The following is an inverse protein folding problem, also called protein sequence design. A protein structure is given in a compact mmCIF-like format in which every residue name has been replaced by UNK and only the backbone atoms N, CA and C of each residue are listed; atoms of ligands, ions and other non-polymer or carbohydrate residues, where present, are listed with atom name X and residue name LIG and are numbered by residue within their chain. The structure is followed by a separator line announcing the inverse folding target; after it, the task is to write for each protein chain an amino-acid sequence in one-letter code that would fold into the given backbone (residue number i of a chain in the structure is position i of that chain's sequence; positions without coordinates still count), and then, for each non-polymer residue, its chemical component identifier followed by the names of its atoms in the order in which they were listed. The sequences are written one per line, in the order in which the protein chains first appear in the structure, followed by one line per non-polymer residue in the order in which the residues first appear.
data_IF_316009841250
#
_entry.id   IF_316009841250
#
_cell.length_a   1.000
_cell.length_b   1.000
_cell.length_c   1.000
_cell.angle_alpha   90.00
_cell.angle_beta   90.00
_cell.angle_gamma   90.00
#
_symmetry.space_group_name_H-M   'P 1'
#
loop_
_entity.id
_entity.type
_entity.pdbx_description
1 polymer ?
#
# COMPACT_ATOMS: atom_id res chain seq x y z
N UNK A 1 -19.16 3.81 -36.47
CA UNK A 1 -18.45 4.40 -35.15
C UNK A 1 -17.94 2.81 -34.57
N UNK A 2 -16.73 2.98 -34.37
CA UNK A 2 -16.92 1.49 -33.30
C UNK A 2 -17.01 1.48 -32.01
N UNK A 3 -17.75 0.42 -30.79
CA UNK A 3 -17.09 0.37 -29.60
C UNK A 3 -16.37 0.24 -28.56
N UNK A 4 -15.37 0.93 -28.34
CA UNK A 4 -14.17 0.87 -27.39
C UNK A 4 -14.30 1.49 -25.97
N UNK A 5 -13.86 0.52 -25.04
CA UNK A 5 -13.92 0.77 -23.37
C UNK A 5 -12.86 1.89 -23.31
N UNK A 6 -12.94 2.91 -22.82
CA UNK A 6 -12.12 4.01 -22.50
C UNK A 6 -12.01 4.33 -21.30
N UNK A 7 -10.77 4.69 -20.74
CA UNK A 7 -10.46 4.94 -18.88
C UNK A 7 -10.24 6.01 -18.70
N UNK A 8 -10.42 7.19 -18.17
CA UNK A 8 -9.31 8.33 -17.74
C UNK A 8 -8.79 8.23 -16.63
N UNK A 9 -7.30 8.26 -16.53
CA UNK A 9 -6.60 7.60 -15.03
C UNK A 9 -5.17 9.25 -14.78
N UNK A 10 -5.20 9.35 -13.62
CA UNK A 10 -4.26 10.17 -13.20
C UNK A 10 -3.26 9.49 -12.73
N UNK A 11 -1.64 9.54 -13.19
CA UNK A 11 -0.86 8.78 -12.79
C UNK A 11 -0.02 9.76 -11.92
N UNK A 12 0.68 9.79 -10.26
CA UNK A 12 1.06 9.93 -9.42
C UNK A 12 2.51 9.25 -9.06
N UNK A 13 2.92 9.80 -8.35
CA UNK A 13 4.30 9.32 -7.63
C UNK A 13 4.15 9.22 -6.12
N UNK A 14 4.26 8.42 -5.17
CA UNK A 14 4.51 9.08 -3.46
C UNK A 14 6.38 8.57 -3.11
N UNK A 15 7.10 9.48 -3.20
CA UNK A 15 8.39 8.69 -2.57
C UNK A 15 9.34 8.34 -3.65
N UNK A 16 8.61 7.87 -5.11
CA UNK A 16 9.01 7.23 -6.27
C UNK A 16 8.03 6.16 -6.74
N UNK A 17 7.31 5.87 -5.59
CA UNK A 17 6.15 4.84 -5.75
C UNK A 17 5.11 5.32 -6.76
N UNK A 18 4.97 4.48 -7.71
CA UNK A 18 3.82 4.71 -9.16
C UNK A 18 2.63 4.61 -8.56
N UNK A 19 1.62 5.16 -8.95
CA UNK A 19 0.18 5.32 -8.92
C UNK A 19 -0.77 5.28 -9.76
N UNK A 20 -1.23 4.51 -10.53
CA UNK A 20 -2.35 4.50 -11.64
C UNK A 20 -3.62 4.98 -10.82
N UNK A 21 -4.47 5.76 -10.67
CA UNK A 21 -5.65 6.63 -10.15
C UNK A 21 -6.39 6.11 -11.13
N UNK A 22 -7.32 5.08 -11.41
CA UNK A 22 -8.67 4.70 -12.61
C UNK A 22 -9.68 5.46 -12.03
N UNK A 23 -10.44 6.38 -12.21
CA UNK A 23 -11.41 6.91 -11.59
C UNK A 23 -12.46 7.17 -12.64
N UNK A 24 -12.47 6.56 -13.76
CA UNK A 24 -13.67 6.73 -14.44
C UNK A 24 -13.95 5.46 -15.42
N UNK A 25 -14.99 5.11 -16.29
CA UNK A 25 -15.60 4.29 -17.35
C UNK A 25 -15.75 2.84 -16.48
N UNK A 26 -16.32 2.68 -15.74
CA UNK A 26 -16.78 1.78 -14.50
C UNK A 26 -18.08 1.64 -13.73
N UNK A 27 -19.06 1.31 -14.74
CA UNK A 27 -20.63 1.45 -13.74
C UNK A 27 -20.49 0.41 -12.55
N UNK A 28 -20.24 0.57 -11.23
CA UNK A 28 -20.12 0.18 -10.26
C UNK A 28 -21.56 0.03 -9.89
N UNK A 29 -22.03 -1.25 -9.43
CA UNK A 29 -23.11 -2.17 -9.05
C UNK A 29 -23.90 -0.89 -7.77
N UNK A 30 -25.12 -0.50 -8.23
CA UNK A 30 -25.70 0.31 -7.15
C UNK A 30 -26.23 -0.49 -5.69
N UNK A 31 -25.38 1.09 -4.50
CA UNK A 31 -26.06 -0.09 -3.64
C UNK A 31 -24.60 -0.89 -2.97
N UNK A 32 -23.63 -1.24 -3.84
CA UNK A 32 -22.33 -2.15 -3.54
C UNK A 32 -22.04 -1.43 -2.37
N UNK A 33 -21.22 -2.81 -1.44
CA UNK A 33 -20.02 -2.92 -0.37
C UNK A 33 -18.37 -2.81 -1.26
N UNK A 34 -17.69 -2.31 -0.69
CA UNK A 34 -16.30 -2.69 -1.48
C UNK A 34 -15.87 -3.52 -1.56
N UNK A 35 -16.37 -4.80 -0.76
CA UNK A 35 -16.21 -5.92 -1.09
C UNK A 35 -16.83 -6.90 -2.54
N UNK A 36 -18.24 -6.51 -2.35
CA UNK A 36 -18.69 -6.45 -3.45
C UNK A 36 -18.54 -5.39 -4.95
N UNK A 37 -17.92 -4.60 -4.92
CA UNK A 37 -17.12 -3.84 -6.06
C UNK A 37 -15.99 -4.56 -6.23
N UNK A 38 -15.04 -5.33 -5.17
CA UNK A 38 -14.03 -5.81 -5.49
C UNK A 38 -14.42 -6.92 -6.38
N UNK A 39 -15.17 -7.65 -6.27
CA UNK A 39 -15.73 -8.81 -6.51
C UNK A 39 -16.12 -8.89 -7.97
N UNK A 40 -16.69 -7.54 -8.28
CA UNK A 40 -17.50 -7.20 -9.58
C UNK A 40 -16.14 -7.06 -10.50
N UNK A 41 -14.83 -6.39 -9.78
CA UNK A 41 -13.85 -6.24 -10.65
C UNK A 41 -12.84 -7.13 -10.77
N UNK A 42 -12.87 -8.22 -10.18
CA UNK A 42 -12.29 -9.20 -10.67
C UNK A 42 -13.55 -9.90 -11.44
N UNK A 43 -14.56 -10.18 -11.18
CA UNK A 43 -15.50 -10.98 -12.30
C UNK A 43 -15.64 -9.86 -13.90
N UNK A 44 -15.36 -8.91 -13.49
CA UNK A 44 -16.22 -8.53 -14.75
C UNK A 44 -14.41 -7.09 -15.54
N UNK A 45 -13.69 -7.03 -15.08
CA UNK A 45 -12.83 -5.83 -14.95
C UNK A 45 -11.01 -6.44 -14.70
N UNK A 46 -10.83 -7.48 -14.73
CA UNK A 46 -9.34 -7.49 -14.15
C UNK A 46 -8.85 -8.25 -15.09
N UNK A 47 -9.48 -7.80 -16.71
CA UNK A 47 -8.84 -7.37 -18.07
C UNK A 47 -8.16 -6.02 -17.77
N UNK A 48 -9.03 -5.29 -17.36
CA UNK A 48 -8.17 -3.55 -17.17
C UNK A 48 -7.37 -3.32 -16.68
N UNK A 49 -7.20 -4.45 -15.38
CA UNK A 49 -6.08 -4.04 -14.26
C UNK A 49 -5.21 -4.43 -14.86
N UNK A 50 -5.11 -5.74 -15.48
CA UNK A 50 -3.93 -5.90 -16.51
C UNK A 50 -3.27 -5.36 -17.47
N UNK A 51 -4.50 -4.77 -18.31
CA UNK A 51 -4.27 -4.31 -19.45
C UNK A 51 -3.45 -2.50 -19.06
N UNK A 52 -3.93 -2.01 -17.83
CA UNK A 52 -2.93 -0.92 -17.36
C UNK A 52 -2.10 -1.06 -16.23
N UNK A 53 -1.71 -2.25 -15.26
CA UNK A 53 -0.84 -2.74 -14.58
C UNK A 53 0.36 -3.42 -15.38
N UNK A 54 0.24 -3.91 -16.38
CA UNK A 54 1.34 -4.82 -17.29
C UNK A 54 1.49 -3.51 -18.58
N UNK A 55 3.10 -4.57 -19.17
CA UNK A 55 3.18 -3.74 -20.58
C UNK A 55 2.57 -3.81 -21.74
N UNK A 56 1.99 -3.21 -22.47
CA UNK A 56 3.03 -1.79 -22.71
C UNK A 56 2.57 -0.53 -22.08
N UNK A 57 1.24 -1.08 -21.28
CA UNK A 57 0.70 0.50 -20.70
C UNK A 57 1.56 0.95 -19.10
N UNK A 58 1.69 0.16 -18.48
CA UNK A 58 1.78 0.20 -16.89
C UNK A 58 3.41 -0.46 -17.04
N UNK A 59 3.63 -1.13 -16.18
CA UNK A 59 5.96 -2.19 -16.26
C UNK A 59 5.75 -3.01 -14.22
N UNK A 60 6.27 -3.90 -14.25
CA UNK A 60 6.01 -4.59 -13.91
C UNK A 60 5.99 -4.45 -11.93
N UNK A 61 6.71 -3.39 -11.86
CA UNK A 61 6.39 -2.32 -10.77
C UNK A 61 5.07 -1.64 -10.19
N UNK A 62 4.31 -1.44 -11.35
CA UNK A 62 2.95 -0.41 -11.36
C UNK A 62 2.46 -0.79 -10.51
N UNK A 63 1.95 -0.03 -9.65
CA UNK A 63 0.93 0.30 -8.92
C UNK A 63 -0.58 1.07 -9.79
N UNK A 64 -1.59 0.62 -8.78
CA UNK A 64 -2.86 1.27 -8.59
C UNK A 64 -3.86 0.93 -7.74
N UNK A 65 -4.73 1.76 -8.05
CA UNK A 65 -5.97 1.93 -7.06
C UNK A 65 -7.47 2.64 -8.61
N UNK A 66 -8.83 1.37 -7.98
CA UNK A 66 -9.64 1.83 -8.41
C UNK A 66 -10.44 3.11 -7.61
N UNK A 67 -11.10 4.13 -8.33
CA UNK A 67 -11.31 5.51 -6.78
C UNK A 67 -12.79 5.03 -7.28
N UNK A 68 -13.53 4.25 -6.33
CA UNK A 68 -14.94 4.03 -6.77
C UNK A 68 -15.54 4.66 -5.71
N UNK A 69 -17.13 5.06 -6.21
CA UNK A 69 -18.21 5.68 -5.48
C UNK A 69 -18.17 5.12 -4.34
N UNK A 70 -18.60 5.80 -3.00
CA UNK A 70 -18.55 5.00 -1.33
C UNK A 70 -20.21 4.35 -1.63
N UNK A 71 -20.39 3.56 -0.69
CA UNK A 71 -20.77 2.59 -0.44
C UNK A 71 -22.21 3.15 0.33
N UNK A 72 -21.91 4.22 1.64
CA UNK A 72 -22.85 4.74 1.97
C UNK A 72 -22.40 5.79 2.49
N UNK A 73 -23.11 7.15 3.26
CA UNK A 73 -22.66 8.27 3.17
C UNK A 73 -21.72 8.45 4.37
N UNK A 74 -21.21 7.48 5.19
CA UNK A 74 -20.07 7.08 6.05
C UNK A 74 -18.62 7.49 5.34
N UNK A 75 -18.57 7.32 4.18
CA UNK A 75 -17.39 7.53 3.37
C UNK A 75 -17.97 8.11 2.26
N UNK A 76 -16.76 8.97 1.55
CA UNK A 76 -16.50 9.89 0.55
C UNK A 76 -16.00 9.26 0.14
N UNK A 77 -15.00 8.06 -0.82
CA UNK A 77 -15.34 7.51 -1.80
C UNK A 77 -14.31 5.91 -1.23
N UNK A 78 -14.63 5.00 -2.42
CA UNK A 78 -13.83 3.66 -2.21
C UNK A 78 -12.73 3.68 -2.61
N UNK A 79 -11.65 2.77 -2.03
CA UNK A 79 -10.21 2.55 -2.93
C UNK A 79 -10.00 1.13 -3.09
N UNK A 80 -9.68 0.70 -3.69
CA UNK A 80 -9.90 -1.06 -4.13
C UNK A 80 -8.29 -1.01 -5.31
N UNK A 81 -6.72 -1.22 -4.50
CA UNK A 81 -5.89 -1.47 -4.46
C UNK A 81 -5.49 -2.50 -5.63
N UNK A 82 -4.35 -2.36 -6.61
CA UNK A 82 -4.04 -3.42 -7.48
C UNK A 82 -2.85 -3.61 -8.09
N UNK A 83 -2.08 -4.50 -8.04
CA UNK A 83 -0.81 -4.34 -9.25
C UNK A 83 -1.32 -5.22 -10.26
N UNK A 84 -0.12 -5.45 -11.30
CA UNK A 84 -0.17 -6.74 -12.04
C UNK A 84 -0.20 -7.83 -11.68
N UNK A 85 -0.20 -8.23 -10.67
CA UNK A 85 -0.51 -9.61 -10.31
C UNK A 85 -1.67 -9.80 -9.22
N UNK A 86 -2.28 -9.06 -8.73
CA UNK A 86 -3.43 -9.28 -7.66
C UNK A 86 -4.22 -8.31 -7.15
N UNK A 87 -5.07 -7.99 -6.37
CA UNK A 87 -5.91 -7.28 -5.76
C UNK A 87 -5.26 -7.10 -4.02
N UNK A 88 -4.77 -6.02 -3.21
CA UNK A 88 -4.44 -5.35 -2.36
C UNK A 88 -5.13 -5.28 -1.26
N UNK A 89 -5.63 -5.23 0.34
CA UNK A 89 -6.46 -4.91 1.25
C UNK A 89 -6.47 -3.29 1.12
N UNK A 90 -5.26 -2.95 1.23
CA UNK A 90 -4.95 -1.43 2.02
C UNK A 90 -3.51 -0.96 1.12
N UNK A 91 -3.48 0.02 0.67
CA UNK A 91 -2.25 0.57 0.10
C UNK A 91 -1.73 2.07 0.98
N UNK A 92 -0.78 2.76 1.78
CA UNK A 92 -0.52 3.53 2.28
C UNK A 92 0.06 4.83 1.28
N UNK A 93 0.98 4.29 0.51
CA UNK A 93 1.55 4.98 -0.92
C UNK A 93 0.74 6.24 -1.31
N UNK A 94 -0.66 4.96 -1.82
CA UNK A 94 -1.74 5.01 -2.50
C UNK A 94 -2.46 6.13 -2.02
N UNK A 95 -3.04 6.04 -0.17
CA UNK A 95 -3.80 7.23 -0.11
C UNK A 95 -3.52 8.10 -0.10
N UNK A 96 -2.32 8.65 0.46
CA UNK A 96 -1.37 9.40 0.01
C UNK A 96 -1.85 10.10 -0.97
N UNK A 97 -1.04 9.34 -2.47
CA UNK A 97 -1.54 10.20 -3.46
C UNK A 97 -3.37 10.26 -3.99
N UNK A 98 -3.95 9.47 -3.55
CA UNK A 98 -5.27 9.59 -4.03
C UNK A 98 -5.73 10.65 -3.35
N UNK A 99 -5.89 10.54 -1.90
CA UNK A 99 -6.45 12.04 -1.25
C UNK A 99 -6.00 13.23 -1.59
N UNK A 100 -4.45 13.71 -2.01
CA UNK A 100 -3.93 14.80 -3.08
C UNK A 100 -4.36 15.07 -4.06
N UNK A 101 -4.19 13.83 -4.99
CA UNK A 101 -5.27 13.88 -6.45
C UNK A 101 -6.80 14.53 -6.04
N UNK A 102 -7.62 13.82 -5.17
CA UNK A 102 -8.89 14.57 -4.76
C UNK A 102 -9.02 15.55 -4.29
N UNK A 103 -8.20 16.19 -3.88
CA UNK A 103 -7.90 18.06 -3.59
C UNK A 103 -7.93 18.60 -4.86
N UNK A 104 -6.49 18.29 -5.29
CA UNK A 104 -5.68 19.16 -6.55
C UNK A 104 -6.99 18.94 -7.50
N UNK A 105 -7.49 18.06 -7.85
CA UNK A 105 -8.72 18.11 -8.86
C UNK A 105 -10.25 18.43 -8.63
N UNK A 106 -10.28 18.88 -7.66
CA UNK A 106 -11.53 19.19 -7.01
C UNK A 106 -12.52 18.08 -7.18
N UNK A 107 -12.57 17.00 -6.84
CA UNK A 107 -12.93 15.33 -6.51
C UNK A 107 -13.74 15.70 -5.19
N UNK A 108 -12.93 16.25 -4.55
CA UNK A 108 -13.79 16.37 -3.00
C UNK A 108 -13.60 18.38 -2.91
N UNK A 109 -14.75 18.67 -2.39
CA UNK A 109 -14.74 20.30 -1.66
C UNK A 109 -13.66 20.34 -0.61
N UNK A 110 -12.98 21.09 -1.06
CA UNK A 110 -11.78 21.93 0.09
C UNK A 110 -12.19 22.01 1.44
N UNK A 111 -11.77 21.83 2.15
CA UNK A 111 -12.29 22.82 3.63
C UNK A 111 -11.62 24.11 3.51
N UNK A 112 -12.07 25.16 3.95
CA UNK A 112 -11.96 26.46 4.30
C UNK A 112 -11.01 26.51 5.34
N UNK A 113 -10.64 25.38 6.24
CA UNK A 113 -9.47 25.47 7.50
C UNK A 113 -8.16 25.29 7.23
N UNK A 114 -8.29 25.28 5.46
CA UNK A 114 -6.91 24.14 5.68
C UNK A 114 -6.25 22.74 5.46
N UNK A 115 -7.86 22.31 5.77
CA UNK A 115 -7.45 20.86 6.35
C UNK A 115 -8.75 20.06 5.80
N UNK A 116 -8.61 19.64 4.38
CA UNK A 116 -9.83 18.68 4.65
C UNK A 116 -9.49 17.18 4.37
N UNK A 117 -10.80 16.49 5.50
CA UNK A 117 -10.71 14.94 5.68
C UNK A 117 -11.46 14.68 4.35
N UNK A 118 -11.22 13.24 4.28
CA UNK A 118 -12.03 12.22 3.53
C UNK A 118 -12.08 11.16 4.31
N UNK A 119 -13.07 10.42 4.33
CA UNK A 119 -13.26 9.03 4.33
C UNK A 119 -12.61 7.75 3.51
N UNK A 120 -12.57 7.19 3.71
CA UNK A 120 -12.38 6.19 2.49
C UNK A 120 -12.68 4.76 2.91
N UNK A 121 -13.28 4.14 2.27
CA UNK A 121 -13.59 2.51 2.30
C UNK A 121 -12.57 1.84 1.71
N UNK A 122 -11.90 0.50 2.38
CA UNK A 122 -10.86 -0.02 1.70
C UNK A 122 -11.52 -1.24 2.15
N UNK A 123 -10.79 -2.34 1.45
CA UNK A 123 -11.25 -3.83 1.78
C UNK A 123 -10.66 -4.03 3.24
N UNK A 124 -9.57 -3.38 3.78
CA UNK A 124 -9.43 -3.52 5.04
C UNK A 124 -9.95 -3.01 6.13
N UNK A 125 -11.00 -2.03 5.88
CA UNK A 125 -12.02 -1.08 6.55
C UNK A 125 -11.24 0.28 6.14
N UNK A 126 -12.58 1.56 6.81
CA UNK A 126 -12.27 2.83 6.92
C UNK A 126 -10.68 2.93 7.34
N UNK A 127 -10.16 4.15 6.44
CA UNK A 127 -9.10 4.53 6.67
C UNK A 127 -9.33 6.25 6.19
N UNK A 128 -8.82 7.27 6.79
CA UNK A 128 -8.95 8.55 6.94
C UNK A 128 -7.88 9.82 7.19
N UNK A 129 -8.21 10.21 5.75
CA UNK A 129 -7.03 10.85 4.98
C UNK A 129 -7.17 12.51 5.84
N UNK A 130 -6.57 13.01 6.09
CA UNK A 130 -6.27 14.56 6.43
C UNK A 130 -5.46 15.54 5.12
N UNK A 131 -5.64 16.18 4.32
CA UNK A 131 -5.17 17.06 3.22
C UNK A 131 -4.86 18.83 3.92
N UNK A 132 -3.66 18.91 3.85
CA UNK A 132 -3.45 20.23 4.41
C UNK A 132 -3.38 20.80 2.96
N UNK A 133 -3.41 22.13 2.48
CA UNK A 133 -3.75 23.02 1.77
C UNK A 133 -3.26 24.28 1.88
N UNK A 134 -2.61 25.32 1.15
CA UNK A 134 -1.97 26.70 1.98
C UNK A 134 -2.73 27.27 0.66
N UNK A 135 -3.45 27.94 0.36
CA UNK A 135 -4.04 28.33 -0.57
C UNK A 135 -4.49 27.81 -2.03
N UNK A 136 -3.97 27.84 -3.04
CA UNK A 136 -3.97 26.39 -4.09
C UNK A 136 -3.58 25.46 -4.28
N UNK A 137 -1.97 25.35 -3.53
CA UNK A 137 -0.91 24.23 -3.41
C UNK A 137 -1.92 22.93 -2.15
N UNK A 138 -1.51 22.33 -2.53
CA UNK A 138 -1.53 20.76 -1.87
C UNK A 138 -0.32 20.12 -0.87
N UNK A 139 -0.09 20.65 -0.20
CA UNK A 139 1.07 20.19 0.96
C UNK A 139 1.35 18.77 1.01
N UNK A 140 0.46 18.01 2.27
CA UNK A 140 0.82 16.58 2.39
C UNK A 140 -0.86 15.98 2.87
N UNK A 141 -0.62 14.50 2.63
CA UNK A 141 -1.69 13.74 3.59
C UNK A 141 -0.88 13.14 4.75
N UNK A 142 -2.37 12.82 5.47
CA UNK A 142 -1.48 12.46 6.66
C UNK A 142 -3.07 11.27 6.70
N UNK A 143 -2.97 10.08 6.72
CA UNK A 143 -4.11 9.15 7.53
C UNK A 143 -4.19 8.51 8.34
N UNK A 144 -4.90 8.33 9.68
CA UNK A 144 -4.59 7.26 10.00
C UNK A 144 -5.39 6.14 9.62
N UNK A 145 -4.96 4.92 9.53
CA UNK A 145 -4.83 3.35 8.77
C UNK A 145 -5.70 2.82 9.86
N UNK A 146 -6.23 1.37 9.21
CA UNK A 146 -6.70 0.50 10.01
C UNK A 146 -6.19 0.39 11.05
N UNK A 147 -6.49 -0.49 12.39
CA UNK A 147 -5.51 -0.92 13.46
C UNK A 147 -4.43 -1.83 12.98
N UNK A 148 -3.11 -1.46 13.34
CA UNK A 148 -2.32 -2.48 13.02
C UNK A 148 -2.35 -3.05 14.83
N UNK A 149 -1.17 -4.56 14.00
CA UNK A 149 -0.99 -5.63 15.47
C UNK A 149 -0.21 -6.04 14.96
N UNK A 150 0.80 -7.05 16.09
CA UNK A 150 1.56 -8.17 16.01
C UNK A 150 1.11 -9.79 16.11
N UNK A 151 1.00 -10.18 14.95
CA UNK A 151 0.52 -11.92 15.21
C UNK A 151 1.63 -13.00 15.77
N UNK A 152 2.45 -12.10 15.68
CA UNK A 152 3.33 -13.74 16.18
C UNK A 152 4.75 -12.45 16.15
N UNK A 153 5.59 -13.57 16.84
CA UNK A 153 7.20 -13.03 17.19
C UNK A 153 8.25 -13.62 16.91
N UNK A 154 9.34 -13.56 16.57
CA UNK A 154 10.82 -14.43 16.52
C UNK A 154 10.56 -16.12 16.06
N UNK A 155 9.81 -16.15 14.53
CA UNK A 155 9.18 -16.85 14.13
C UNK A 155 10.91 -17.78 13.16
N UNK A 156 11.24 -18.64 13.30
CA UNK A 156 12.71 -18.95 12.61
C UNK A 156 12.55 -19.32 11.43
N UNK A 157 13.66 -19.15 10.60
CA UNK A 157 12.92 -19.45 9.23
C UNK A 157 14.56 -19.27 8.83
N UNK A 158 15.19 -19.73 7.53
CA UNK A 158 16.43 -19.90 7.13
C UNK A 158 16.45 -19.26 5.60
N UNK A 159 17.28 -18.69 5.19
CA UNK A 159 17.42 -17.65 3.96
C UNK A 159 18.80 -18.42 3.18
N UNK A 160 18.99 -18.76 1.71
CA UNK A 160 20.34 -19.03 1.44
C UNK A 160 20.74 -17.93 1.20
N UNK A 161 22.02 -18.45 1.63
CA UNK A 161 23.35 -17.42 1.44
C UNK A 161 23.15 -16.59 3.17
N UNK A 162 22.60 -16.57 3.58
CA UNK A 162 22.46 -15.17 5.09
C UNK A 162 21.91 -16.34 5.87
N UNK A 163 21.42 -17.54 5.78
CA UNK A 163 20.98 -18.60 7.29
C UNK A 163 20.41 -18.11 8.21
N UNK A 164 19.96 -18.58 9.20
CA UNK A 164 18.95 -18.59 10.00
C UNK A 164 18.56 -17.15 10.24
N UNK A 165 17.37 -16.47 10.45
CA UNK A 165 16.79 -15.41 10.98
C UNK A 165 15.50 -15.57 11.35
N UNK A 166 15.39 -14.61 12.25
CA UNK A 166 13.91 -14.30 12.66
C UNK A 166 12.85 -13.33 12.02
N UNK A 167 11.60 -14.00 11.95
CA UNK A 167 10.57 -12.92 11.47
C UNK A 167 9.54 -12.86 12.34
N UNK A 168 9.14 -11.60 12.59
CA UNK A 168 7.76 -10.97 13.17
C UNK A 168 6.76 -10.88 12.40
N UNK A 169 5.82 -11.46 12.17
CA UNK A 169 4.64 -11.46 11.46
C UNK A 169 3.54 -10.05 11.86
N UNK A 170 3.45 -9.03 11.18
CA UNK A 170 2.18 -7.94 11.96
C UNK A 170 1.40 -7.75 10.45
N UNK A 171 -0.04 -6.78 11.34
CA UNK A 171 -0.79 -6.90 10.81
C UNK A 171 -0.81 -5.26 10.10
N UNK A 172 -0.93 -4.18 9.36
CA UNK A 172 -1.07 -2.77 9.39
C UNK A 172 -1.97 -2.26 8.32
N UNK A 173 -2.78 -3.38 7.62
CA UNK A 173 -3.40 -3.32 6.43
C UNK A 173 -3.16 -4.08 5.93
N UNK A 174 -2.18 -4.93 5.82
CA UNK A 174 -1.87 -6.09 4.69
C UNK A 174 -0.97 -7.09 5.91
N UNK A 175 -0.96 -7.74 5.53
CA UNK A 175 0.24 -9.04 6.73
C UNK A 175 1.72 -8.61 5.81
N UNK A 176 2.48 -8.68 6.55
CA UNK A 176 3.46 -8.33 6.68
C UNK A 176 4.60 -9.51 7.47
N UNK A 177 5.66 -10.32 6.60
CA UNK A 177 6.67 -10.74 7.40
C UNK A 177 8.06 -9.67 7.36
N UNK A 178 8.06 -9.70 8.36
CA UNK A 178 9.26 -8.29 9.01
C UNK A 178 10.82 -8.53 9.54
N UNK A 179 11.58 -8.97 9.06
CA UNK A 179 12.60 -9.77 9.12
C UNK A 179 13.86 -8.45 9.24
N UNK A 180 14.52 -8.84 10.02
CA UNK A 180 15.59 -7.43 10.86
C UNK A 180 17.20 -7.50 9.91
N UNK A 181 17.88 -7.28 9.28
CA UNK A 181 18.98 -7.32 8.08
C UNK A 181 20.21 -6.41 8.96
N UNK A 182 19.93 -5.73 10.19
CA UNK A 182 20.89 -5.40 11.44
C UNK A 182 22.04 -6.37 11.21
N UNK A 183 23.48 -5.96 11.24
CA UNK A 183 24.36 -7.04 10.90
C UNK A 183 24.47 -7.55 9.59
N UNK A 184 23.60 -7.60 8.94
CA UNK A 184 23.50 -8.63 7.63
C UNK A 184 24.12 -8.32 6.70
N UNK A 185 25.12 -8.86 5.79
CA UNK A 185 26.02 -8.11 4.57
C UNK A 185 24.81 -7.52 3.55
N UNK A 186 23.60 -8.35 3.28
CA UNK A 186 22.64 -7.79 2.55
C UNK A 186 22.17 -6.14 2.43
N UNK A 187 22.34 -5.04 2.31
CA UNK A 187 21.99 -4.05 2.27
C UNK A 187 20.66 -3.57 1.42
N UNK A 188 19.53 -2.68 2.13
CA UNK A 188 18.80 -2.28 1.38
C UNK A 188 19.00 -0.81 0.42
N UNK A 189 19.60 -1.16 -0.97
CA UNK A 189 19.52 -0.05 -1.71
C UNK A 189 19.43 -0.77 -3.38
N UNK A 190 19.16 0.57 -4.26
CA UNK A 190 18.57 -0.33 -5.15
C UNK A 190 19.45 -1.10 -5.74
N UNK A 191 20.78 -0.74 -5.48
CA UNK A 191 21.58 -1.97 -6.71
C UNK A 191 21.89 -3.13 -6.01
N UNK A 192 21.21 -3.59 -4.82
CA UNK A 192 20.53 -4.47 -4.34
C UNK A 192 19.41 -5.56 -4.54
N UNK A 193 18.97 -4.53 -5.72
CA UNK A 193 17.05 -5.42 -5.99
C UNK A 193 16.68 -6.54 -6.42
N UNK A 194 17.85 -6.89 -6.88
CA UNK A 194 17.22 -8.36 -7.44
C UNK A 194 17.78 -9.19 -6.45
N UNK A 195 18.27 -8.88 -5.75
CA UNK A 195 18.96 -10.40 -4.62
C UNK A 195 17.48 -9.68 -3.03
N UNK A 196 17.34 -8.25 -3.11
CA UNK A 196 16.18 -7.90 -1.96
C UNK A 196 14.84 -9.10 -2.32
N UNK A 197 14.68 -8.53 -3.77
CA UNK A 197 13.61 -9.18 -4.19
C UNK A 197 13.68 -10.75 -4.16
N UNK A 198 14.58 -11.76 -4.87
CA UNK A 198 15.11 -12.81 -4.92
C UNK A 198 14.34 -13.46 -3.19
N UNK A 199 15.49 -12.57 -2.16
CA UNK A 199 15.13 -13.11 -0.83
C UNK A 199 13.96 -12.86 0.11
N UNK A 200 12.94 -11.66 -0.64
CA UNK A 200 11.83 -11.52 -0.24
C UNK A 200 10.72 -12.80 -0.54
N UNK A 201 10.51 -13.10 -1.69
CA UNK A 201 9.91 -13.99 -2.57
C UNK A 201 10.33 -15.41 -1.52
N UNK A 202 11.64 -15.63 -1.66
CA UNK A 202 11.87 -17.03 -0.59
C UNK A 202 11.48 -17.01 1.03
N UNK A 203 11.76 -15.92 1.76
CA UNK A 203 11.11 -15.32 2.96
C UNK A 203 9.92 -15.66 2.94
N UNK A 204 9.10 -15.17 1.98
CA UNK A 204 7.32 -15.21 1.69
C UNK A 204 6.99 -16.74 1.81
N UNK A 205 7.54 -17.42 0.84
CA UNK A 205 7.17 -19.08 1.08
C UNK A 205 7.48 -19.65 2.07
N UNK A 206 9.03 -19.51 3.01
CA UNK A 206 9.20 -20.21 3.76
C UNK A 206 8.61 -19.68 5.24
N UNK A 207 7.83 -18.48 5.44
CA UNK A 207 7.24 -18.17 6.57
C UNK A 207 5.81 -18.98 6.19
N UNK A 208 4.93 -18.52 4.94
CA UNK A 208 3.92 -19.11 4.64
C UNK A 208 3.43 -21.22 5.20
N UNK A 209 4.96 -21.76 5.01
CA UNK A 209 4.90 -23.15 5.48
C UNK A 209 4.69 -23.05 6.89
N UNK A 210 4.94 -22.28 7.78
CA UNK A 210 5.60 -22.25 8.89
C UNK A 210 3.77 -21.63 9.95
N UNK A 211 3.31 -20.69 9.17
CA UNK A 211 2.19 -20.03 9.67
C UNK A 211 0.89 -19.34 8.49
N UNK A 212 -0.08 -19.92 9.68
CA UNK A 212 -1.15 -19.40 8.78
C UNK A 212 -1.61 -18.01 9.47
N UNK A 213 -2.17 -16.87 8.20
CA UNK A 213 -2.24 -15.25 9.29
C UNK A 213 -4.05 -15.56 9.00
N UNK A 214 -4.49 -14.69 9.84
CA UNK A 214 -6.08 -15.10 9.78
C UNK A 214 -6.43 -13.57 10.17
N UNK A 215 -7.16 -12.40 9.71
CA UNK A 215 -7.64 -11.21 10.63
C UNK A 215 -8.72 -11.62 11.73
N UNK A 216 -8.51 -11.21 12.83
CA UNK A 216 -9.56 -11.54 13.96
C UNK A 216 -10.75 -11.21 13.67
N UNK A 217 -11.35 -10.52 13.02
CA UNK A 217 -12.46 -9.92 13.08
C UNK A 217 -13.14 -9.73 10.95
N UNK A 218 -12.03 -10.29 10.05
CA UNK A 218 -12.08 -9.98 8.60
C UNK A 218 -11.97 -11.46 8.00
N UNK A 219 -12.89 -12.51 7.77
CA UNK A 219 -12.79 -13.73 7.29
C UNK A 219 -11.88 -13.48 5.92
N UNK A 220 -12.23 -12.39 4.58
CA UNK A 220 -11.69 -12.12 3.65
C UNK A 220 -9.75 -12.14 3.73
N UNK A 221 -9.30 -11.64 4.91
CA UNK A 221 -7.71 -11.22 4.80
C UNK A 221 -7.24 -12.55 5.86
N UNK A 222 -6.37 -13.18 5.11
CA UNK A 222 -5.84 -14.53 5.38
C UNK A 222 -4.71 -15.30 4.71
N UNK A 223 -4.21 -13.70 3.85
CA UNK A 223 -3.17 -13.99 2.99
C UNK A 223 -1.69 -13.26 3.49
N UNK A 224 -0.53 -13.60 3.72
CA UNK A 224 0.72 -13.24 4.13
C UNK A 224 1.23 -12.83 2.37
N UNK A 225 1.32 -11.46 1.61
CA UNK A 225 2.11 -11.12 0.59
C UNK A 225 2.96 -10.58 0.67
N UNK A 226 3.47 -9.87 1.52
CA UNK A 226 4.45 -8.44 2.16
C UNK A 226 5.64 -9.54 2.75
N UNK A 227 6.82 -9.37 2.39
CA UNK A 227 8.14 -9.24 3.51
C UNK A 227 8.67 -7.72 3.75
N UNK A 228 8.84 -7.62 4.56
CA UNK A 228 9.92 -6.09 4.96
C UNK A 228 11.61 -6.66 5.26
N UNK A 229 12.02 -6.15 4.71
CA UNK A 229 13.44 -6.23 5.05
C UNK A 229 13.42 -4.66 5.47
N UNK A 230 14.39 -4.85 6.96
CA UNK A 230 14.48 -3.15 7.29
C UNK A 230 15.55 -3.55 8.02
N UNK A 231 16.80 -2.30 8.08
CA UNK A 231 18.04 -2.28 9.04
C UNK A 231 18.21 -0.76 9.41
N UNK A 232 19.63 -0.41 9.90
CA UNK A 232 19.54 0.76 10.37
C UNK A 232 19.42 1.48 8.93
N UNK A 233 18.80 3.20 9.88
CA UNK A 233 18.77 4.31 8.64
C UNK A 233 20.04 4.81 7.91
N UNK A 234 19.68 4.92 6.76
CA UNK A 234 21.03 5.97 5.81
C UNK A 234 20.66 7.65 6.32
N UNK A 235 19.12 7.68 6.32
CA UNK A 235 18.99 9.42 6.27
C UNK A 235 18.75 10.12 8.03
N UNK A 236 19.51 10.81 7.95
CA UNK A 236 19.96 11.32 9.27
C UNK A 236 18.69 11.70 10.31
N UNK A 237 18.42 11.05 11.41
CA UNK A 237 17.27 10.84 11.87
C UNK A 237 15.86 10.57 11.37
N UNK A 238 16.38 9.39 10.48
CA UNK A 238 15.63 8.49 10.33
C UNK A 238 14.69 7.45 11.18
N UNK A 239 14.28 6.47 11.77
CA UNK A 239 14.39 5.63 12.75
C UNK A 239 14.38 4.46 12.20
N UNK A 240 14.61 3.96 10.79
CA UNK A 240 15.32 2.73 10.29
C UNK A 240 14.69 3.08 8.50
N UNK A 241 15.64 1.86 7.72
CA UNK A 241 15.53 2.18 6.32
C UNK A 241 14.65 0.80 6.19
N UNK A 242 14.13 0.43 4.89
CA UNK A 242 13.23 -0.92 5.39
C UNK A 242 13.37 -0.49 3.26
N UNK A 243 12.68 -1.91 3.11
CA UNK A 243 11.91 -2.33 1.50
C UNK A 243 10.83 -3.17 1.91
N UNK A 244 9.66 -3.47 1.16
CA UNK A 244 8.83 -4.14 0.77
C UNK A 244 8.80 -4.85 -0.38
N UNK A 245 8.97 -6.30 -0.20
CA UNK A 245 8.89 -7.40 -0.98
C UNK A 245 7.23 -7.90 -1.15
N UNK A 246 6.44 -7.79 -2.39
CA UNK A 246 5.51 -7.83 -2.58
C UNK A 246 4.92 -8.76 -4.10
N UNK A 247 3.92 -9.37 -3.89
CA UNK A 247 3.52 -10.14 -4.99
C UNK A 247 4.59 -10.95 -5.37
N UNK A 248 4.36 -10.84 -6.66
CA UNK A 248 5.92 -11.61 -7.92
C UNK A 248 7.33 -11.04 -7.40
N UNK A 249 7.57 -10.03 -6.55
CA UNK A 249 8.94 -9.74 -6.17
C UNK A 249 8.87 -8.35 -6.16
N UNK A 250 8.18 -7.35 -6.51
CA UNK A 250 8.19 -5.78 -6.89
C UNK A 250 8.61 -5.21 -5.65
N UNK A 251 9.22 -4.50 -5.35
CA UNK A 251 9.81 -3.80 -4.59
C UNK A 251 9.11 -2.29 -4.30
N UNK A 252 8.69 -2.08 -3.23
CA UNK A 252 8.17 -0.46 -2.62
C UNK A 252 9.26 0.25 -2.49
N UNK A 253 9.55 1.53 -3.69
CA UNK A 253 10.58 2.51 -3.69
C UNK A 253 10.07 3.45 -2.19
N UNK A 254 9.15 3.69 -2.30
CA UNK A 254 8.73 4.52 -0.91
C UNK A 254 9.00 3.53 0.34
N UNK A 255 8.76 4.56 1.32
CA UNK A 255 8.65 3.71 2.82
C UNK A 255 7.74 3.28 3.11
N UNK A 256 6.40 2.87 2.58
CA UNK A 256 5.31 2.36 2.34
C UNK A 256 4.74 2.29 3.59
N UNK A 257 3.30 2.48 3.60
CA UNK A 257 2.47 3.41 4.33
C UNK A 257 2.12 2.02 5.59
N UNK A 258 1.44 1.17 5.03
CA UNK A 258 1.37 -0.09 5.58
C UNK A 258 2.02 -1.25 5.91
N UNK A 259 3.15 -1.17 5.69
CA UNK A 259 4.37 -1.52 6.39
C UNK A 259 4.99 -0.84 7.47
N UNK A 260 5.12 0.80 7.49
CA UNK A 260 5.18 1.69 8.52
C UNK A 260 4.32 1.68 10.09
N UNK A 261 3.05 1.55 9.53
CA UNK A 261 1.89 1.14 10.45
C UNK A 261 2.25 -0.15 11.23
N UNK A 262 2.92 -1.25 10.53
CA UNK A 262 3.02 -2.59 10.98
C UNK A 262 4.32 -3.07 11.56
N UNK A 263 5.61 -2.16 11.35
CA UNK A 263 6.90 -1.99 11.74
C UNK A 263 5.99 -1.17 12.84
N UNK A 264 5.26 -0.12 13.33
CA UNK A 264 5.43 0.68 14.65
C UNK A 264 4.15 0.11 15.85
N UNK A 265 3.94 -1.06 14.66
CA UNK A 265 2.86 -1.58 16.39
C UNK A 265 4.27 -2.72 16.91
N UNK A 266 5.02 -3.47 15.79
CA UNK A 266 5.90 -4.45 16.17
C UNK A 266 7.27 -3.69 16.96
N UNK A 267 7.94 -2.56 16.62
CA UNK A 267 7.92 -1.87 17.43
C UNK A 267 7.81 -1.02 19.00
N UNK A 268 6.61 -1.12 18.74
CA UNK A 268 5.62 -0.82 20.05
C UNK A 268 5.78 -2.13 21.07
N UNK A 269 5.41 -3.54 20.51
CA UNK A 269 4.94 -4.42 20.87
C UNK A 269 6.68 -4.69 21.58
N UNK A 270 7.37 -4.49 21.01
CA UNK A 270 8.86 -4.44 21.62
C UNK A 270 9.28 -3.71 22.70
N UNK A 271 8.84 -2.58 22.99
CA UNK A 271 9.01 -1.31 23.86
C UNK A 271 10.14 -0.26 23.17
N UNK A 272 10.28 -0.49 21.67
CA UNK A 272 11.63 0.26 21.14
C UNK A 272 10.45 1.75 21.01
N UNK A 273 8.99 1.72 20.97
CA UNK A 273 8.34 3.03 20.53
C UNK A 273 7.37 2.80 21.44
N UNK A 274 6.70 4.15 21.97
CA UNK A 274 5.90 4.77 22.53
C UNK A 274 4.52 5.20 21.72
N UNK A 275 3.77 5.36 22.55
CA UNK A 275 2.51 6.22 21.76
C UNK A 275 2.95 7.49 21.68
N UNK A 276 2.26 8.23 20.52
CA UNK A 276 2.49 9.70 20.45
C UNK A 276 3.81 10.26 20.61
N UNK A 277 5.07 8.84 20.33
CA UNK A 277 6.59 9.30 19.64
C UNK A 277 6.08 9.11 18.36
N UNK A 278 6.68 10.67 17.12
CA UNK A 278 6.31 10.67 15.90
C UNK A 278 8.06 9.45 15.47
N UNK A 279 7.95 9.34 14.21
CA UNK A 279 9.28 8.74 13.59
C UNK A 279 8.97 9.10 12.23
N UNK A 280 10.52 8.78 11.68
CA UNK A 280 10.46 8.79 9.99
C UNK A 280 11.16 7.65 9.63
N UNK A 281 10.30 7.16 8.65
CA UNK A 281 10.47 5.95 7.88
C UNK A 281 11.47 6.26 7.20
N UNK A 282 12.68 5.49 6.63
CA UNK A 282 12.97 5.48 5.02
C UNK A 282 12.77 4.31 4.05
N UNK A 283 12.68 4.73 3.25
CA UNK A 283 12.55 3.84 1.99
C UNK A 283 13.23 3.28 1.20
N UNK A 284 13.48 2.26 0.37
CA UNK A 284 14.29 1.65 -0.83
C UNK A 284 15.47 2.54 -1.41
N UNK A 285 14.81 3.80 -2.07
CA UNK A 285 15.68 5.45 -2.86
C UNK A 285 16.57 5.54 -1.60
N UNK A 286 16.46 5.65 -0.83
CA UNK A 286 17.36 6.77 0.01
C UNK A 286 17.08 7.82 0.09
N UNK A 287 15.86 8.40 -0.73
CA UNK A 287 15.17 9.64 -1.25
C UNK A 287 14.17 11.13 0.04
N UNK A 288 13.93 9.70 0.37
CA UNK A 288 12.39 9.95 0.85
C UNK A 288 12.09 9.38 2.25
N UNK A 289 11.13 9.89 3.27
CA UNK A 289 10.53 9.28 4.51
C UNK A 289 9.22 9.99 5.04
N UNK A 290 8.32 8.75 5.31
CA UNK A 290 6.86 9.00 6.00
C UNK A 290 6.91 8.99 7.33
N UNK A 291 6.26 10.03 8.42
CA UNK A 291 6.30 10.65 9.09
C UNK A 291 5.23 8.93 9.68
N UNK A 292 5.27 8.78 10.62
CA UNK A 292 4.99 7.79 11.45
C UNK A 292 4.39 8.12 12.87
N UNK A 293 3.52 7.96 13.43
CA UNK A 293 2.56 8.17 14.74
C UNK A 293 2.19 7.06 15.04
N UNK A 294 1.81 6.30 16.50
CA UNK A 294 0.75 5.37 17.16
C UNK A 294 -0.11 6.77 18.12
N UNK A 295 -1.02 7.09 17.70
CA UNK A 295 -1.99 7.78 18.50
C UNK A 295 -3.11 6.90 19.57
N UNK A 296 -2.93 6.31 19.60
CA UNK A 296 -3.44 5.13 20.65
C UNK A 296 -3.89 3.79 20.42
N UNK A 297 -4.80 2.96 20.71
CA UNK A 297 -4.83 1.75 21.34
C UNK A 297 -6.37 1.55 20.69
N UNK A 298 -6.31 0.34 20.03
CA UNK A 298 -7.79 -0.28 20.26
C UNK A 298 -7.76 -1.44 20.64
N UNK A 299 -8.92 -2.36 20.31
CA UNK A 299 -8.78 -3.64 20.29
C UNK A 299 -9.89 -4.18 18.70
N UNK A 300 -8.79 -5.12 17.99
CA UNK A 300 -9.29 -6.13 17.06
C UNK A 300 -10.09 -7.35 17.46
N UNK A 301 -11.33 -7.43 17.49
CA UNK A 301 -12.00 -8.48 18.62
C UNK A 301 -11.21 -9.02 19.96
N UNK A 302 -10.76 -10.41 20.19
CA UNK A 302 -9.65 -9.86 21.34
C UNK A 302 -8.27 -9.74 21.06
N UNK A 303 -7.77 -9.17 20.17
CA UNK A 303 -6.68 -8.65 19.89
C UNK A 303 -6.13 -7.52 20.20
N UNK A 304 -5.39 -7.27 20.71
CA UNK A 304 -4.58 -5.49 21.22
C UNK A 304 -4.28 -5.34 19.94
N UNK A 305 -4.32 -3.83 19.36
CA UNK A 305 -4.05 -3.31 18.18
C UNK A 305 -3.84 -1.59 18.78
N UNK A 306 -2.99 -0.87 17.76
CA UNK A 306 -2.29 0.25 17.70
C UNK A 306 -3.48 0.91 16.86
N UNK A 307 -3.08 1.78 16.85
CA UNK A 307 -4.33 3.00 15.52
C UNK A 307 -2.94 4.14 15.02
N UNK A 308 -2.27 3.79 13.79
CA UNK A 308 -1.24 4.41 13.45
C UNK A 308 -1.89 5.45 12.50
N UNK A 309 -1.03 6.37 12.25
CA UNK A 309 -1.04 7.50 11.07
C UNK A 309 0.25 7.57 10.80
N UNK A 310 0.09 7.77 9.19
CA UNK A 310 1.17 7.80 8.33
C UNK A 310 1.43 9.61 7.43
N UNK A 311 2.29 9.95 7.30
CA UNK A 311 2.15 11.42 6.43
C UNK A 311 3.14 11.11 5.81
N UNK A 312 2.68 11.82 4.49
CA UNK A 312 3.79 12.02 3.33
C UNK A 312 3.26 12.80 2.29
N UNK A 313 4.14 13.25 0.98
CA UNK A 313 3.52 13.43 -0.15
C UNK A 313 3.83 12.88 -1.04
N UNK A 314 2.80 13.49 -2.07
CA UNK A 314 2.88 13.11 -3.86
C UNK A 314 3.31 13.87 -4.38
N UNK A 315 3.64 13.48 -5.84
CA UNK A 315 3.71 14.31 -6.72
C UNK A 315 2.89 13.95 -7.75
N UNK A 316 1.79 14.92 -9.07
CA UNK A 316 1.41 14.34 -9.83
C UNK A 316 2.33 14.18 -11.24
N UNK A 317 2.17 13.28 -11.83
CA UNK A 317 2.96 12.82 -12.95
C UNK A 317 2.45 13.19 -14.50
N UNK A 318 0.99 12.98 -14.14
CA UNK A 318 -0.19 13.38 -15.48
C UNK A 318 -1.56 12.23 -15.43
N UNK A 319 -1.79 12.53 -16.76
CA UNK A 319 -3.29 12.30 -16.84
C UNK A 319 -3.07 12.07 -18.06
N UNK A 320 -3.69 10.33 -18.21
CA UNK A 320 -4.32 9.47 -19.80
C UNK A 320 -5.53 9.35 -19.73
N UNK A 321 -6.07 9.30 -21.18
CA UNK A 321 -7.61 8.67 -21.35
C UNK A 321 -6.99 7.49 -22.35
N UNK A 322 -6.74 6.55 -21.90
CA UNK A 322 -6.86 4.78 -22.53
C UNK A 322 -7.91 4.37 -23.31
N UNK A 323 -7.84 4.33 -24.53
CA UNK A 323 -8.98 3.70 -25.34
C UNK A 323 -8.23 2.01 -25.71
N UNK A 324 -9.18 1.10 -25.03
CA UNK A 324 -8.52 -0.46 -24.62
C UNK A 324 -9.32 -1.40 -26.23
N UNK A 325 -8.80 -1.46 -26.97
CA UNK A 325 -9.48 -2.64 -27.97
C UNK A 325 -9.35 -3.93 -27.48
N UNK A 326 -10.09 -4.55 -26.68
CA UNK A 326 -10.50 -5.80 -27.00
C UNK A 326 -10.17 -7.38 -27.82
N UNK A 327 -10.14 -6.78 -28.65
CA UNK A 327 -9.96 -7.69 -30.11
C UNK A 327 -8.28 -7.70 -29.72
N UNK A 328 -7.10 -6.68 -29.45
CA UNK A 328 -5.95 -6.46 -29.36
C UNK A 328 -5.28 -7.88 -28.76
N UNK A 329 -4.34 -8.59 -29.66
CA UNK A 329 -3.96 -9.50 -29.00
C UNK A 329 -3.11 -9.26 -28.14
N UNK A 330 -2.60 -8.19 -27.59
CA UNK A 330 -2.16 -7.71 -25.99
C UNK A 330 -2.53 -6.68 -25.58
N UNK A 331 -4.48 -6.67 -25.63
CA UNK A 331 -5.00 -5.47 -25.17
C UNK A 331 -4.63 -5.59 -23.79
N UNK A 332 -4.70 -6.44 -23.11
CA UNK A 332 -4.96 -7.45 -21.58
C UNK A 332 -3.37 -6.67 -21.03
N UNK A 333 -2.57 -6.58 -21.48
CA UNK A 333 -1.28 -6.65 -21.15
C UNK A 333 0.08 -7.96 -21.34
N UNK A 334 1.42 -7.62 -21.06
CA UNK A 334 1.81 -8.74 -20.52
C UNK A 334 2.89 -8.89 -19.78
N UNK A 335 3.78 -9.53 -19.06
CA UNK A 335 4.37 -9.55 -18.19
C UNK A 335 6.00 -10.35 -19.26
N UNK A 336 6.84 -9.88 -18.97
CA UNK A 336 8.76 -10.35 -19.00
C UNK A 336 9.08 -10.04 -17.83
N UNK A 337 9.40 -12.19 -17.02
CA UNK A 337 10.22 -12.04 -15.95
C UNK A 337 11.57 -12.60 -16.40
#
# INVERSE_FOLDING_TARGET
MRIQDTFDVIYTHTEGEPLCIIHSGIPYPAGSSILEKRQFLEENYDWLRKALMREPRGHTDMFGVFLTPPSSPDYDAGLIYIDGTEYSHMCGHGTIAVAMAMVTHGFVRRSDSGITKIRFETTAGLVVAEVATEGEEVLWTRFENVPAYVAEQDVEFELPTYGKLKADLAWGGNYFGIIDLTGSKLRISPENGSELSRMGIIAREELKKKMHVQHPTQGHINNLNFVTFWHEPTIEGAFYKNVHVFSAGQLDRSPGGTGTSAMMAMFEARGKLKLNQPIRSEGLLGSGTFEGCLIGETTLGNVRAVRPTVKGTAGLLGTARWTIDRKDPIGAGFLVL
#
